data_IF_972162304469
#
_entry.id   IF_972162304469
#
_cell.length_a   1.000
_cell.length_b   1.000
_cell.length_c   1.000
_cell.angle_alpha   90.00
_cell.angle_beta   90.00
_cell.angle_gamma   90.00
#
_symmetry.space_group_name_H-M   'P 1'
#
loop_
_entity.id
_entity.type
_entity.pdbx_description
1 polymer ?
#
# COMPACT_ATOMS: atom_id res chain seq x y z
N UNK A 1 -13.63 -47.47 -23.59
CA UNK A 1 -13.89 -46.46 -22.90
C UNK A 1 -12.27 -46.20 -22.72
N UNK A 2 -11.99 -44.65 -23.08
CA UNK A 2 -10.79 -44.47 -23.45
C UNK A 2 -9.95 -42.89 -22.31
N UNK A 3 -10.11 -42.99 -21.23
CA UNK A 3 -9.98 -41.81 -20.55
C UNK A 3 -7.89 -41.29 -20.79
N UNK A 4 -8.06 -40.17 -21.73
CA UNK A 4 -7.16 -39.28 -22.06
C UNK A 4 -6.56 -38.56 -20.96
N UNK A 5 -6.02 -38.85 -19.89
CA UNK A 5 -4.89 -38.14 -19.06
C UNK A 5 -4.22 -37.12 -19.91
N UNK A 6 -4.54 -35.73 -19.99
CA UNK A 6 -4.21 -34.50 -20.22
C UNK A 6 -2.93 -34.14 -19.61
N UNK A 7 -1.93 -34.03 -20.56
CA UNK A 7 0.07 -34.17 -20.39
C UNK A 7 -0.55 -32.18 -19.72
N UNK A 8 0.09 -31.91 -17.66
CA UNK A 8 0.34 -30.91 -17.77
C UNK A 8 1.87 -30.50 -18.01
N UNK A 9 1.73 -29.09 -19.23
CA UNK A 9 2.70 -29.13 -19.54
C UNK A 9 3.80 -27.92 -18.31
N UNK A 10 4.57 -28.35 -17.53
CA UNK A 10 5.13 -27.38 -16.57
C UNK A 10 6.14 -26.73 -17.40
N UNK A 11 5.66 -25.39 -17.49
CA UNK A 11 6.63 -24.06 -18.55
C UNK A 11 6.17 -22.76 -17.73
N UNK A 12 7.15 -23.10 -16.87
CA UNK A 12 7.57 -21.57 -15.86
C UNK A 12 8.32 -21.89 -15.20
N UNK A 13 9.54 -23.10 -15.41
CA UNK A 13 10.80 -23.20 -14.58
C UNK A 13 12.12 -22.74 -15.72
N UNK A 14 11.99 -21.44 -16.10
CA UNK A 14 12.63 -20.93 -17.11
C UNK A 14 13.51 -19.70 -16.88
N UNK A 15 12.69 -18.73 -15.94
CA UNK A 15 12.97 -17.78 -16.03
C UNK A 15 13.33 -17.37 -14.74
N UNK A 16 13.44 -18.19 -13.89
CA UNK A 16 13.96 -17.79 -12.72
C UNK A 16 15.49 -18.42 -12.14
N UNK A 17 16.19 -19.48 -13.05
CA UNK A 17 17.64 -19.61 -12.99
C UNK A 17 18.44 -18.38 -13.40
N UNK A 18 18.33 -17.67 -14.26
CA UNK A 18 18.94 -16.47 -14.46
C UNK A 18 19.69 -15.75 -13.81
N UNK A 19 19.48 -15.71 -12.34
CA UNK A 19 19.91 -14.81 -11.37
C UNK A 19 20.71 -15.55 -10.06
N UNK A 20 21.04 -17.14 -10.22
CA UNK A 20 21.55 -17.76 -9.92
C UNK A 20 23.34 -17.26 -10.27
N UNK A 21 23.83 -16.70 -10.99
CA UNK A 21 24.83 -16.96 -12.48
C UNK A 21 25.65 -15.75 -12.01
N UNK A 22 25.27 -14.86 -10.82
CA UNK A 22 26.46 -13.62 -10.87
C UNK A 22 26.96 -13.57 -9.47
N UNK A 23 28.24 -14.26 -9.42
CA UNK A 23 28.99 -14.47 -7.95
C UNK A 23 29.42 -12.89 -8.39
N UNK A 24 29.27 -11.89 -7.78
CA UNK A 24 29.59 -10.90 -7.06
C UNK A 24 30.61 -10.84 -6.05
N UNK A 25 32.31 -11.11 -6.32
CA UNK A 25 33.69 -11.66 -6.27
C UNK A 25 33.42 -10.30 -4.64
N UNK A 26 32.86 -10.57 -3.97
CA UNK A 26 33.33 -9.80 -3.10
C UNK A 26 34.80 -9.27 -2.36
N UNK A 27 34.99 -8.53 -2.51
CA UNK A 27 36.72 -8.26 -2.04
C UNK A 27 36.37 -8.59 -0.59
N UNK A 28 37.65 -9.41 -0.28
CA UNK A 28 37.56 -9.65 1.20
C UNK A 28 38.21 -8.71 2.21
N UNK A 29 36.88 -7.81 2.88
CA UNK A 29 37.40 -6.91 3.72
C UNK A 29 37.07 -8.23 5.11
N UNK A 30 38.69 -7.88 5.77
CA UNK A 30 38.50 -8.45 7.12
C UNK A 30 38.08 -8.35 8.41
N UNK A 31 36.52 -7.82 7.93
CA UNK A 31 35.99 -7.42 9.07
C UNK A 31 35.33 -8.50 9.44
N UNK A 32 35.18 -9.17 10.56
CA UNK A 32 34.40 -10.32 10.46
C UNK A 32 32.73 -10.08 11.05
N UNK A 33 32.13 -10.60 9.75
CA UNK A 33 30.85 -10.38 9.97
C UNK A 33 30.50 -10.28 10.68
N UNK A 34 29.51 -9.51 11.77
CA UNK A 34 28.50 -9.85 12.81
C UNK A 34 27.81 -10.39 12.76
N UNK A 35 26.91 -11.87 12.62
CA UNK A 35 25.80 -13.02 12.94
C UNK A 35 24.58 -11.95 13.99
N UNK A 36 25.01 -11.01 14.39
CA UNK A 36 23.78 -10.51 15.47
C UNK A 36 23.00 -10.35 14.87
N UNK A 37 21.19 -10.49 14.98
CA UNK A 37 20.24 -10.36 13.97
C UNK A 37 19.92 -10.95 12.61
N UNK A 38 20.79 -10.95 12.05
CA UNK A 38 20.57 -11.59 10.40
C UNK A 38 20.12 -13.11 10.54
N UNK A 39 19.74 -13.96 11.40
CA UNK A 39 19.26 -15.23 11.70
C UNK A 39 17.95 -14.79 11.67
N UNK A 40 18.01 -13.71 12.68
CA UNK A 40 16.22 -13.79 12.92
C UNK A 40 15.92 -13.02 12.19
N UNK A 41 16.37 -12.49 11.59
CA UNK A 41 15.72 -11.28 10.22
C UNK A 41 15.24 -12.17 9.02
N UNK A 42 16.53 -12.92 8.89
CA UNK A 42 16.26 -14.03 7.32
C UNK A 42 15.73 -14.80 7.81
N UNK A 43 15.69 -15.56 8.87
CA UNK A 43 14.45 -16.60 9.46
C UNK A 43 13.36 -15.89 9.14
N UNK A 44 13.05 -15.14 9.81
CA UNK A 44 11.93 -14.22 9.45
C UNK A 44 11.30 -13.78 8.25
N UNK A 45 11.61 -13.33 7.51
CA UNK A 45 11.71 -13.21 6.15
C UNK A 45 11.80 -14.44 5.45
N UNK A 46 12.13 -15.13 5.57
CA UNK A 46 12.49 -16.52 4.51
C UNK A 46 11.13 -17.27 5.71
N UNK A 47 10.84 -16.98 6.38
CA UNK A 47 9.43 -17.88 7.42
C UNK A 47 8.34 -17.67 7.07
N UNK A 48 8.43 -16.08 6.32
CA UNK A 48 6.94 -15.86 6.15
C UNK A 48 6.43 -16.07 4.56
N UNK A 49 7.87 -16.11 3.87
CA UNK A 49 8.07 -16.28 2.18
C UNK A 49 7.27 -17.76 1.96
N UNK A 50 7.67 -18.65 2.71
CA UNK A 50 7.63 -20.24 2.75
C UNK A 50 6.41 -20.02 3.01
N UNK A 51 5.17 -19.43 3.93
CA UNK A 51 3.91 -19.54 4.31
C UNK A 51 2.90 -19.03 3.16
N UNK A 52 3.60 -17.64 2.80
CA UNK A 52 2.49 -17.09 1.36
C UNK A 52 2.77 -17.74 0.19
N UNK A 53 4.09 -18.31 -0.24
CA UNK A 53 4.32 -18.94 -1.11
C UNK A 53 3.60 -20.21 -1.63
N UNK A 54 3.63 -21.15 -0.10
CA UNK A 54 2.49 -22.19 -0.20
C UNK A 54 0.95 -21.73 -0.39
N UNK A 55 0.61 -20.56 0.37
CA UNK A 55 -1.34 -20.37 0.19
C UNK A 55 -1.56 -19.80 -1.33
N UNK A 56 -0.43 -18.99 -2.10
CA UNK A 56 -0.67 -18.57 -3.31
C UNK A 56 0.26 -19.99 -3.88
N UNK A 57 0.38 -21.00 -3.80
CA UNK A 57 0.65 -22.65 -4.91
C UNK A 57 -0.87 -22.83 -4.65
N UNK A 58 -1.54 -22.90 -3.46
CA UNK A 58 -3.08 -23.74 -3.26
C UNK A 58 -3.90 -22.55 -3.57
N UNK A 59 -3.71 -21.38 -4.49
CA UNK A 59 -4.65 -20.35 -5.25
C UNK A 59 -5.74 -19.43 -3.95
N UNK A 60 -5.32 -19.05 -2.77
CA UNK A 60 -5.71 -18.55 -1.66
C UNK A 60 -6.41 -17.21 -2.51
N UNK A 61 -7.62 -16.97 -2.21
CA UNK A 61 -8.03 -16.05 -2.84
C UNK A 61 -8.27 -14.79 -1.45
N UNK A 62 -8.83 -15.19 -1.01
CA UNK A 62 -8.58 -13.78 0.32
C UNK A 62 -7.17 -13.25 0.87
N UNK A 63 -7.35 -11.82 0.60
CA UNK A 63 -5.67 -11.28 0.97
C UNK A 63 -5.44 -11.14 2.12
N UNK A 64 -6.33 -11.07 3.18
CA UNK A 64 -5.77 -11.00 4.43
C UNK A 64 -5.06 -12.28 4.99
N UNK A 65 -5.31 -13.69 4.43
CA UNK A 65 -5.04 -15.05 4.31
C UNK A 65 -3.36 -14.74 4.68
N UNK A 66 -2.88 -14.40 3.29
CA UNK A 66 -1.44 -13.53 3.25
C UNK A 66 -0.86 -13.28 4.37
N UNK A 67 -1.66 -11.63 4.75
CA UNK A 67 -1.20 -11.17 5.81
C UNK A 67 -0.73 -11.93 7.25
N UNK A 68 -1.83 -12.71 7.60
CA UNK A 68 -1.97 -13.91 8.75
C UNK A 68 -1.15 -14.96 8.83
N UNK A 69 -0.77 -15.75 7.43
CA UNK A 69 0.18 -16.62 7.57
C UNK A 69 1.24 -16.00 6.96
N UNK A 70 1.52 -14.89 6.32
CA UNK A 70 3.14 -14.38 6.08
C UNK A 70 3.26 -13.87 7.56
N UNK A 71 2.76 -13.36 8.10
CA UNK A 71 3.06 -12.65 10.08
C UNK A 71 3.19 -14.45 10.82
N UNK A 72 2.79 -15.22 10.75
CA UNK A 72 2.46 -16.50 11.23
C UNK A 72 4.13 -17.21 11.22
N UNK A 73 4.04 -16.70 9.59
CA UNK A 73 5.38 -17.84 9.31
C UNK A 73 6.41 -16.94 9.44
N UNK A 74 6.36 -15.69 9.23
CA UNK A 74 7.72 -14.45 10.37
C UNK A 74 7.91 -15.13 11.33
N UNK A 75 7.15 -15.00 12.20
CA UNK A 75 7.82 -15.07 13.64
C UNK A 75 7.97 -16.63 13.94
N UNK A 76 7.36 -17.65 13.49
CA UNK A 76 7.77 -18.82 13.49
C UNK A 76 9.38 -18.82 13.33
N UNK A 77 9.37 -18.51 11.69
CA UNK A 77 11.02 -18.64 10.99
C UNK A 77 12.32 -17.39 11.73
N UNK A 78 11.48 -16.69 12.52
CA UNK A 78 12.41 -15.71 13.36
C UNK A 78 13.04 -16.38 14.37
N UNK A 79 12.04 -17.16 15.30
CA UNK A 79 12.19 -18.15 16.32
C UNK A 79 13.32 -19.54 15.92
N UNK A 80 12.91 -20.01 14.46
CA UNK A 80 14.09 -20.48 13.97
C UNK A 80 15.43 -19.97 13.58
N UNK A 81 15.09 -18.80 12.85
CA UNK A 81 16.52 -17.91 12.78
C UNK A 81 17.33 -17.66 14.16
N UNK A 82 16.98 -17.16 14.89
CA UNK A 82 17.61 -17.12 16.38
C UNK A 82 18.01 -18.36 16.38
N UNK A 83 17.36 -19.31 16.49
CA UNK A 83 18.48 -21.17 16.70
C UNK A 83 19.56 -21.35 15.79
N UNK A 84 19.34 -20.76 14.74
CA UNK A 84 20.62 -20.93 13.46
C UNK A 84 21.48 -20.30 13.88
N UNK A 85 21.07 -18.64 14.54
CA UNK A 85 22.59 -18.02 14.89
C UNK A 85 23.36 -18.53 15.95
N UNK A 86 22.80 -19.03 16.90
CA UNK A 86 23.30 -20.35 18.32
C UNK A 86 24.57 -20.72 17.29
N UNK A 87 24.51 -21.18 16.07
CA UNK A 87 24.91 -22.64 15.91
C UNK A 87 26.50 -22.60 15.96
N UNK A 88 26.89 -20.67 15.77
CA UNK A 88 28.19 -20.81 15.55
C UNK A 88 28.86 -19.92 14.41
N UNK A 89 28.06 -20.36 13.29
CA UNK A 89 28.62 -20.14 11.76
C UNK A 89 28.08 -18.96 11.24
N UNK A 90 28.76 -17.72 10.99
CA UNK A 90 27.73 -16.76 10.40
C UNK A 90 27.37 -16.90 9.16
N UNK A 91 27.93 -17.95 8.47
CA UNK A 91 27.21 -18.24 6.83
C UNK A 91 25.47 -18.82 7.03
N UNK A 92 25.42 -19.42 7.89
CA UNK A 92 23.45 -19.58 7.68
C UNK A 92 22.59 -18.70 8.13
N UNK A 93 23.15 -17.64 9.26
CA UNK A 93 22.29 -16.13 9.14
C UNK A 93 22.46 -15.79 7.90
N UNK A 94 23.65 -15.43 7.19
CA UNK A 94 23.78 -15.02 5.61
C UNK A 94 23.13 -15.24 4.98
N UNK A 95 23.08 -16.87 4.97
CA UNK A 95 22.20 -17.53 3.69
C UNK A 95 20.77 -16.96 3.63
N UNK A 96 20.39 -16.98 5.18
CA UNK A 96 18.74 -17.44 5.64
C UNK A 96 18.47 -15.90 5.32
N UNK A 97 19.35 -15.04 5.32
CA UNK A 97 18.75 -13.31 5.11
C UNK A 97 18.98 -13.37 3.61
N UNK A 98 19.77 -13.89 2.33
CA UNK A 98 19.99 -13.57 1.56
C UNK A 98 18.98 -14.15 0.87
N UNK A 99 18.89 -15.54 1.16
CA UNK A 99 17.64 -16.35 0.78
C UNK A 99 16.16 -16.07 0.59
N UNK A 100 15.83 -15.53 1.83
CA UNK A 100 14.89 -14.43 1.93
C UNK A 100 14.46 -13.82 1.11
N UNK A 101 15.40 -12.73 1.07
CA UNK A 101 15.44 -11.24 0.12
C UNK A 101 15.07 -11.86 -1.54
N UNK A 102 15.95 -13.31 -1.75
CA UNK A 102 15.93 -13.49 -2.91
C UNK A 102 14.21 -13.96 -3.48
N UNK A 103 13.85 -14.63 -2.42
CA UNK A 103 11.84 -14.83 -2.58
C UNK A 103 10.97 -13.92 -1.96
N UNK A 104 11.46 -12.81 -1.77
CA UNK A 104 10.49 -11.66 -2.24
C UNK A 104 10.02 -11.25 -3.61
N UNK A 105 10.61 -11.09 -4.40
CA UNK A 105 10.18 -11.01 -5.82
C UNK A 105 9.02 -12.31 -6.36
N UNK A 106 10.03 -13.17 -6.50
CA UNK A 106 8.95 -14.25 -7.00
C UNK A 106 7.38 -14.58 -5.93
N UNK A 107 7.61 -13.96 -4.75
CA UNK A 107 6.98 -14.52 -3.78
C UNK A 107 5.52 -13.39 -3.94
N UNK A 108 5.85 -11.84 -4.16
CA UNK A 108 5.06 -11.00 -4.44
C UNK A 108 4.44 -11.55 -5.82
N UNK A 109 5.06 -11.95 -6.46
CA UNK A 109 4.33 -12.10 -8.17
C UNK A 109 3.27 -13.11 -8.26
N UNK A 110 3.48 -14.48 -7.21
CA UNK A 110 3.12 -15.14 -6.88
C UNK A 110 1.41 -15.04 -6.26
N UNK A 111 1.36 -14.23 -5.28
CA UNK A 111 0.69 -14.19 -4.21
C UNK A 111 -0.35 -12.98 -4.71
N UNK A 112 0.12 -12.02 -6.33
CA UNK A 112 -0.40 -11.38 -6.95
C UNK A 112 -1.47 -12.03 -7.95
N UNK A 113 -0.44 -13.04 -8.62
CA UNK A 113 -1.49 -13.98 -9.60
C UNK A 113 -2.31 -14.72 -9.13
N UNK A 114 -2.23 -15.63 -7.25
CA UNK A 114 -3.57 -16.04 -7.08
C UNK A 114 -4.18 -14.84 -6.48
N UNK A 115 -3.94 -13.95 -6.15
CA UNK A 115 -5.24 -12.48 -5.75
C UNK A 115 -5.60 -11.89 -7.18
N UNK A 116 -5.86 -12.18 -8.61
CA UNK A 116 -6.04 -11.91 -10.04
C UNK A 116 -7.63 -11.86 -9.34
N UNK A 117 -7.44 -10.65 -10.00
CA UNK A 117 -9.59 -10.28 -10.51
C UNK A 117 -10.06 -11.62 -11.39
N UNK A 118 -10.61 -12.06 -11.25
CA UNK A 118 -11.54 -13.28 -12.61
C UNK A 118 -12.62 -12.12 -12.63
N UNK A 119 -13.37 -11.73 -13.49
CA UNK A 119 -14.42 -11.38 -13.76
C UNK A 119 -15.23 -12.08 -13.82
N UNK A 120 -16.30 -12.15 -13.60
CA UNK A 120 -17.95 -13.13 -13.72
C UNK A 120 -18.58 -13.64 -14.95
N UNK A 121 -18.79 -14.49 -15.44
CA UNK A 121 -18.68 -15.18 -16.47
C UNK A 121 -19.68 -14.46 -17.06
N UNK A 122 -21.07 -13.72 -16.42
CA UNK A 122 -22.24 -12.29 -17.00
C UNK A 122 -21.44 -11.25 -16.90
N UNK A 123 -20.19 -10.63 -16.94
CA UNK A 123 -19.84 -9.61 -17.45
C UNK A 123 -19.78 -9.17 -18.97
N UNK A 124 -20.79 -8.63 -18.74
CA UNK A 124 -20.81 -7.51 -20.35
C UNK A 124 -20.39 -6.43 -20.18
N UNK A 125 -19.01 -6.28 -20.67
CA UNK A 125 -17.89 -4.92 -21.10
C UNK A 125 -19.32 -3.91 -21.80
N UNK A 126 -19.34 -2.88 -21.21
CA UNK A 126 -20.03 -1.33 -21.52
C UNK A 126 -19.12 -0.67 -22.55
N UNK A 127 -18.79 -1.38 -23.69
CA UNK A 127 -17.95 -0.66 -24.89
C UNK A 127 -18.61 0.61 -25.25
N UNK A 128 -18.22 1.68 -24.44
CA UNK A 128 -18.58 2.90 -25.12
C UNK A 128 -18.63 3.40 -26.72
N UNK A 129 -19.23 4.46 -26.85
CA UNK A 129 -18.88 4.20 -28.61
C UNK A 129 -17.73 4.34 -28.97
N UNK A 130 -17.28 3.98 -30.25
CA UNK A 130 -16.21 3.71 -31.17
C UNK A 130 -15.73 5.10 -31.52
N UNK A 131 -14.83 6.11 -30.68
CA UNK A 131 -14.68 7.39 -31.27
C UNK A 131 -14.56 6.94 -33.02
N UNK A 132 -15.57 7.79 -33.49
CA UNK A 132 -14.68 8.26 -34.62
C UNK A 132 -14.19 9.11 -35.00
N UNK A 133 -13.02 9.45 -36.17
CA UNK A 133 -11.84 10.65 -35.44
C UNK A 133 -12.62 12.42 -36.02
N UNK A 134 -12.72 13.06 -34.60
CA UNK A 134 -13.20 13.51 -34.71
C UNK A 134 -12.30 15.28 -35.25
N UNK A 135 -12.65 15.26 -36.50
CA UNK A 135 -12.41 16.45 -37.27
C UNK A 135 -11.69 17.62 -36.22
N UNK A 136 -10.51 18.01 -36.48
CA UNK A 136 -9.77 18.86 -36.31
C UNK A 136 -9.94 20.01 -35.72
N UNK A 137 -10.63 20.86 -34.74
CA UNK A 137 -10.98 22.26 -35.08
C UNK A 137 -10.30 23.30 -35.33
N UNK A 138 -10.15 24.25 -36.15
CA UNK A 138 -9.29 25.32 -36.55
C UNK A 138 -8.74 25.96 -35.20
N UNK A 139 -7.36 26.34 -35.43
CA UNK A 139 -6.72 27.48 -34.37
C UNK A 139 -7.26 28.75 -34.63
N UNK A 140 -7.99 29.62 -34.06
CA UNK A 140 -8.48 30.98 -34.12
C UNK A 140 -8.94 31.78 -32.58
N UNK A 141 -7.81 32.92 -32.76
CA UNK A 141 -8.72 34.33 -32.06
C UNK A 141 -8.52 34.48 -30.39
N UNK A 142 -7.21 35.59 -30.36
CA UNK A 142 -7.20 36.01 -28.92
C UNK A 142 -8.34 37.07 -28.56
N UNK A 143 -8.28 36.90 -26.95
CA UNK A 143 -9.19 38.15 -26.62
C UNK A 143 -8.25 38.78 -25.35
N UNK A 144 -7.48 39.99 -25.35
CA UNK A 144 -7.03 41.02 -24.41
C UNK A 144 -7.06 40.93 -22.77
N UNK A 145 -6.17 41.51 -22.01
CA UNK A 145 -5.89 41.97 -20.53
C UNK A 145 -6.77 43.05 -19.95
N UNK A 146 -7.19 43.04 -18.92
CA UNK A 146 -7.16 43.56 -17.38
C UNK A 146 -8.45 45.04 -17.47
N UNK A 147 -8.42 45.67 -16.01
CA UNK A 147 -7.80 45.71 -15.07
C UNK A 147 -8.61 45.59 -13.70
N UNK A 148 -7.59 45.39 -12.57
CA UNK A 148 -7.79 45.59 -11.50
C UNK A 148 -8.98 46.17 -10.52
N UNK A 149 -8.98 45.42 -9.62
CA UNK A 149 -9.77 46.49 -8.17
C UNK A 149 -9.38 45.22 -6.77
N UNK A 150 -7.98 46.30 -5.75
CA UNK A 150 -7.78 46.32 -4.49
C UNK A 150 -9.19 46.37 -3.36
N UNK A 151 -8.98 44.82 -3.16
CA UNK A 151 -9.93 45.78 -1.37
C UNK A 151 -8.97 45.16 0.12
N UNK A 152 -8.54 46.56 0.36
CA UNK A 152 -7.73 46.55 1.35
C UNK A 152 -9.26 46.29 2.95
N UNK A 153 -8.60 45.55 3.51
CA UNK A 153 -9.66 45.47 4.68
C UNK A 153 -8.44 45.05 5.77
N UNK A 154 -8.39 46.18 6.27
CA UNK A 154 -7.44 46.55 7.80
C UNK A 154 -8.48 46.06 8.71
N UNK A 155 -8.19 44.66 9.25
CA UNK A 155 -9.23 44.65 10.24
C UNK A 155 -8.22 43.99 11.56
N UNK A 156 -8.09 44.84 12.60
CA UNK A 156 -7.09 44.97 13.76
C UNK A 156 -7.31 43.73 14.46
N UNK A 157 -6.08 43.33 14.86
CA UNK A 157 -5.65 42.02 15.60
C UNK A 157 -5.70 42.41 17.13
N UNK A 158 -6.58 42.25 17.51
CA UNK A 158 -6.89 42.02 19.24
C UNK A 158 -5.35 40.88 19.98
N UNK A 159 -4.52 41.72 20.70
CA UNK A 159 -3.16 40.62 20.94
C UNK A 159 -4.31 39.33 21.90
N UNK A 160 -4.74 38.40 21.27
CA UNK A 160 -4.65 37.31 22.18
C UNK A 160 -3.41 36.59 22.76
N UNK A 161 -3.83 36.02 23.72
CA UNK A 161 -2.70 35.15 24.62
C UNK A 161 -2.73 33.53 23.66
N UNK A 162 -1.24 33.10 24.26
CA UNK A 162 -0.93 31.92 23.76
C UNK A 162 -1.96 30.65 23.68
N UNK A 163 -2.51 30.76 25.13
CA UNK A 163 -3.11 30.12 25.24
C UNK A 163 -4.29 30.10 24.95
N UNK A 164 -5.64 31.12 24.67
CA UNK A 164 -6.40 31.11 24.32
C UNK A 164 -6.42 30.46 22.83
N UNK A 165 -5.14 31.01 22.09
CA UNK A 165 -4.87 30.14 20.84
C UNK A 165 -5.09 28.60 20.54
N UNK A 166 -4.48 28.16 21.68
CA UNK A 166 -4.62 26.72 21.95
C UNK A 166 -6.11 26.40 21.91
N UNK A 167 -7.05 27.20 23.00
CA UNK A 167 -7.81 26.50 23.13
C UNK A 167 -9.20 26.54 21.71
N UNK A 168 -9.24 27.95 21.15
CA UNK A 168 -9.66 27.94 19.28
C UNK A 168 -9.17 27.01 18.45
N UNK A 169 -7.86 26.90 18.61
CA UNK A 169 -7.27 25.36 17.68
C UNK A 169 -8.13 24.12 17.75
N UNK A 170 -8.40 23.88 19.05
CA UNK A 170 -9.10 22.68 19.75
C UNK A 170 -10.33 22.95 19.18
N UNK A 171 -11.03 24.00 18.87
CA UNK A 171 -12.90 24.12 18.55
C UNK A 171 -12.75 24.51 16.95
N UNK A 172 -11.57 24.44 16.38
CA UNK A 172 -12.12 24.97 14.76
C UNK A 172 -11.16 23.26 13.65
N UNK A 173 -10.95 22.24 14.74
CA UNK A 173 -10.53 21.27 14.17
C UNK A 173 -10.89 19.88 14.27
N UNK A 174 -11.88 19.04 13.58
CA UNK A 174 -12.29 18.04 14.01
C UNK A 174 -11.62 16.83 14.66
N UNK A 175 -12.43 16.36 15.91
CA UNK A 175 -11.72 15.46 17.01
C UNK A 175 -11.50 14.24 15.70
N UNK A 176 -10.01 14.17 16.10
CA UNK A 176 -9.23 12.51 14.46
C UNK A 176 -8.90 11.22 15.65
N UNK A 177 -9.11 9.91 15.02
CA UNK A 177 -8.64 9.13 15.59
C UNK A 177 -7.54 9.03 16.43
N UNK A 178 -6.25 10.13 15.95
CA UNK A 178 -4.77 10.24 16.78
C UNK A 178 -4.42 11.37 15.62
N UNK A 179 -4.42 11.96 17.12
CA UNK A 179 -3.73 13.86 16.57
C UNK A 179 -1.92 13.66 17.24
N UNK A 180 -1.16 14.35 16.46
CA UNK A 180 0.33 14.31 16.34
C UNK A 180 -0.02 16.14 16.89
N UNK A 181 0.75 16.72 17.55
CA UNK A 181 1.24 18.06 17.49
C UNK A 181 2.65 18.33 18.73
N UNK A 182 3.38 19.33 18.68
CA UNK A 182 4.11 20.18 19.11
C UNK A 182 4.24 19.14 20.89
N UNK A 183 4.90 17.89 20.89
CA UNK A 183 4.98 17.34 22.36
C UNK A 183 3.94 16.68 23.26
N UNK A 184 3.21 16.72 22.53
CA UNK A 184 2.04 15.47 22.61
C UNK A 184 1.06 14.50 21.55
N UNK A 185 0.79 13.65 21.88
CA UNK A 185 0.25 12.50 21.24
C UNK A 185 -1.36 12.39 21.93
N UNK A 186 -2.16 12.56 21.43
CA UNK A 186 -3.57 12.48 21.79
C UNK A 186 -4.73 11.41 20.63
N UNK A 187 -5.12 10.17 21.88
CA UNK A 187 -6.01 9.66 21.35
C UNK A 187 -7.50 10.10 21.16
N UNK A 188 -8.54 10.33 20.21
CA UNK A 188 -10.17 10.68 20.49
C UNK A 188 -10.62 9.89 19.79
N UNK A 189 -11.77 10.14 20.29
CA UNK A 189 -13.31 8.97 19.40
C UNK A 189 -13.23 10.15 18.62
N UNK A 190 -12.83 9.99 17.21
CA UNK A 190 -13.56 10.70 15.95
C UNK A 190 -15.22 11.28 15.55
N UNK A 191 -15.55 12.25 15.11
CA UNK A 191 -16.14 12.78 14.91
C UNK A 191 -16.74 11.90 13.63
N UNK A 192 -17.84 11.29 13.55
CA UNK A 192 -18.32 10.77 12.62
C UNK A 192 -19.43 11.58 11.90
N UNK A 193 -18.93 12.18 10.48
CA UNK A 193 -19.76 13.35 9.88
C UNK A 193 -20.13 12.52 8.31
N UNK A 194 -21.64 12.80 8.55
CA UNK A 194 -22.42 12.21 7.41
C UNK A 194 -22.85 13.41 6.13
N UNK A 195 -22.62 13.31 5.36
CA UNK A 195 -22.80 14.63 5.09
C UNK A 195 -23.38 13.90 3.04
N UNK A 196 -24.29 14.42 3.10
CA UNK A 196 -25.03 14.06 1.45
C UNK A 196 -23.99 15.01 0.23
N UNK A 197 -23.48 13.84 -0.64
CA UNK A 197 -22.80 14.18 -1.96
C UNK A 197 -22.92 15.42 -2.34
N UNK A 198 -24.22 15.47 -2.68
CA UNK A 198 -25.10 16.33 -3.67
C UNK A 198 -26.11 17.48 -3.11
N UNK A 199 -26.20 18.63 -3.27
CA UNK A 199 -27.08 19.56 -2.49
C UNK A 199 -28.24 19.50 -3.45
N UNK A 200 -29.89 19.45 -2.49
CA UNK A 200 -31.31 19.58 -3.60
C UNK A 200 -31.19 20.35 -4.96
N UNK A 201 -30.61 21.00 -4.70
CA UNK A 201 -30.32 22.04 -6.39
C UNK A 201 -29.40 21.02 -7.40
N UNK A 202 -28.41 20.14 -7.27
CA UNK A 202 -28.10 19.50 -8.21
C UNK A 202 -28.78 18.26 -8.61
N UNK A 203 -29.58 17.70 -7.10
CA UNK A 203 -30.06 16.52 -7.18
C UNK A 203 -31.25 16.72 -8.74
N UNK A 204 -31.78 18.07 -8.20
CA UNK A 204 -33.36 18.78 -9.57
C UNK A 204 -32.13 18.71 -10.68
N UNK A 205 -31.04 19.48 -10.64
CA UNK A 205 -30.67 20.10 -12.19
C UNK A 205 -30.31 19.10 -13.12
N UNK A 206 -29.37 18.22 -12.12
CA UNK A 206 -28.77 17.03 -13.06
C UNK A 206 -29.12 15.53 -12.93
N UNK A 207 -30.38 15.22 -11.91
CA UNK A 207 -30.92 14.17 -11.92
C UNK A 207 -30.51 13.04 -11.34
N UNK A 208 -29.05 13.72 -10.43
CA UNK A 208 -28.16 12.63 -9.75
C UNK A 208 -29.25 11.50 -8.48
N UNK A 209 -28.56 10.23 -8.52
CA UNK A 209 -28.86 9.60 -6.97
C UNK A 209 -28.09 10.33 -5.89
N UNK A 210 -29.20 10.55 -5.35
CA UNK A 210 -28.86 11.37 -3.95
C UNK A 210 -27.66 9.90 -3.32
N UNK A 211 -26.39 10.59 -3.04
CA UNK A 211 -25.45 9.44 -2.14
C UNK A 211 -25.43 10.03 -0.89
N UNK A 212 -24.99 9.45 0.02
CA UNK A 212 -24.35 9.73 1.14
C UNK A 212 -22.59 9.19 1.49
N UNK A 213 -21.90 10.75 1.88
CA UNK A 213 -20.69 10.15 2.16
C UNK A 213 -20.54 10.15 3.48
N UNK A 214 -19.53 9.06 4.00
CA UNK A 214 -19.25 8.96 5.93
C UNK A 214 -17.86 9.73 5.91
N UNK A 215 -17.98 10.53 6.77
CA UNK A 215 -16.37 10.91 6.71
C UNK A 215 -15.79 10.47 8.19
N UNK A 216 -14.33 10.12 8.37
CA UNK A 216 -14.17 9.33 9.52
C UNK A 216 -12.63 9.58 9.77
N UNK A 217 -12.33 10.79 10.63
CA UNK A 217 -11.12 11.75 10.89
C UNK A 217 -10.05 10.86 11.22
N UNK A 218 -8.80 9.75 11.18
CA UNK A 218 -8.09 9.38 11.34
C UNK A 218 -6.87 10.05 11.47
N UNK A 219 -6.25 10.78 11.25
CA UNK A 219 -4.97 11.56 12.22
C UNK A 219 -5.31 12.98 11.75
N UNK A 220 -4.79 13.43 12.33
CA UNK A 220 -4.51 15.17 11.95
C UNK A 220 -2.92 15.31 12.85
N UNK A 221 -2.61 16.26 12.57
CA UNK A 221 -0.91 16.97 12.37
C UNK A 221 -1.32 18.13 12.89
N UNK A 222 -0.74 19.22 13.32
CA UNK A 222 -0.20 20.68 13.61
C UNK A 222 0.97 20.91 13.54
N UNK A 223 1.77 21.38 13.31
CA UNK A 223 3.20 22.19 13.12
C UNK A 223 2.81 23.68 13.76
#
# INVERSE_FOLDING_TARGET
MRSTISKLTVAATAAGLAWLAHPSSALAQSNEVSPTGKGIAGGALLGAEAVMLTEAALDVKPPWAYAVGGLAGGIGGGVAGYFAEQGGSAKLPLYLLAGGMALAIPTTVAVLSATAYEPPADYTEDRGPTDEPVADPAQGGSISKAPTRERRQARRQPKESPRERMERQLQLTPPALLGLGEGYVALSVPAVEVRDVFSAQETRQYGLAQQTEVRVPVLNYSF
#
